data_IF_595159450950
#
_entry.id   IF_595159450950
#
_cell.length_a   1.000
_cell.length_b   1.000
_cell.length_c   1.000
_cell.angle_alpha   90.00
_cell.angle_beta   90.00
_cell.angle_gamma   90.00
#
_symmetry.space_group_name_H-M   'P 1'
#
loop_
_entity.id
_entity.type
_entity.pdbx_description
1 polymer ?
#
# COMPACT_ATOMS: atom_id res chain seq x y z
N UNK A 1 -53.96 41.49 -23.52
CA UNK A 1 -52.18 41.04 -23.14
C UNK A 1 -51.90 39.80 -23.32
N UNK A 2 -51.46 39.37 -24.08
CA UNK A 2 -50.66 37.87 -23.89
C UNK A 2 -49.32 37.98 -23.87
N UNK A 3 -48.79 36.89 -22.71
CA UNK A 3 -47.41 37.42 -22.28
C UNK A 3 -47.02 35.67 -22.73
N UNK A 4 -45.49 36.14 -24.01
CA UNK A 4 -45.50 35.02 -24.52
C UNK A 4 -43.91 34.82 -23.35
N UNK A 5 -44.26 34.20 -22.57
CA UNK A 5 -42.74 33.29 -21.92
C UNK A 5 -42.02 32.72 -23.02
N UNK A 6 -41.02 33.34 -23.03
CA UNK A 6 -39.70 33.01 -24.37
C UNK A 6 -38.87 31.53 -23.61
N UNK A 7 -39.00 30.08 -24.13
CA UNK A 7 -38.95 28.82 -24.03
C UNK A 7 -37.19 29.39 -24.42
N UNK A 8 -36.82 30.25 -24.81
CA UNK A 8 -35.34 29.99 -25.19
C UNK A 8 -34.47 30.42 -23.85
N UNK A 9 -34.73 30.99 -22.96
CA UNK A 9 -34.00 31.24 -21.00
C UNK A 9 -34.01 29.78 -20.72
N UNK A 10 -34.75 28.80 -20.71
CA UNK A 10 -34.92 28.02 -19.73
C UNK A 10 -33.78 26.37 -20.77
N UNK A 11 -33.51 26.53 -21.82
CA UNK A 11 -32.85 25.62 -22.65
C UNK A 11 -31.42 25.98 -22.68
N UNK A 12 -31.23 27.10 -22.47
CA UNK A 12 -29.51 27.39 -22.20
C UNK A 12 -29.33 27.46 -20.72
N UNK A 13 -29.85 27.41 -19.69
CA UNK A 13 -29.64 27.42 -17.93
C UNK A 13 -29.67 25.58 -18.20
N UNK A 14 -29.91 24.87 -18.84
CA UNK A 14 -30.11 23.12 -18.48
C UNK A 14 -28.54 22.88 -19.56
N UNK A 15 -28.15 23.54 -20.42
CA UNK A 15 -27.12 23.04 -20.91
C UNK A 15 -25.86 23.92 -20.52
N UNK A 16 -26.05 24.82 -19.93
CA UNK A 16 -24.36 25.01 -18.84
C UNK A 16 -24.55 24.22 -17.88
N UNK A 17 -25.38 23.63 -17.83
CA UNK A 17 -25.38 22.64 -15.72
C UNK A 17 -24.95 20.99 -16.29
N UNK A 18 -25.04 20.96 -17.64
CA UNK A 18 -24.67 19.49 -17.77
C UNK A 18 -23.13 19.53 -18.39
N UNK A 19 -22.24 20.77 -18.69
CA UNK A 19 -20.83 21.13 -18.56
C UNK A 19 -19.56 21.00 -17.51
N UNK A 20 -19.94 20.68 -16.10
CA UNK A 20 -19.25 20.88 -15.03
C UNK A 20 -19.06 19.75 -14.36
N UNK A 21 -19.13 18.33 -14.67
CA UNK A 21 -18.60 17.03 -14.25
C UNK A 21 -17.49 16.12 -15.10
N UNK A 22 -16.46 17.35 -14.86
CA UNK A 22 -14.89 17.04 -14.80
C UNK A 22 -14.79 15.67 -13.91
N UNK A 23 -14.64 14.41 -14.65
CA UNK A 23 -13.85 13.32 -13.60
C UNK A 23 -13.30 13.44 -12.98
N UNK A 24 -13.10 13.50 -12.06
CA UNK A 24 -12.07 13.88 -10.77
C UNK A 24 -11.37 12.54 -10.45
N UNK A 25 -10.37 12.12 -11.19
CA UNK A 25 -9.84 11.28 -11.06
C UNK A 25 -8.55 11.84 -9.98
N UNK A 26 -8.18 10.82 -9.13
CA UNK A 26 -7.45 11.69 -7.85
C UNK A 26 -6.49 10.07 -7.40
N UNK A 27 -5.71 10.64 -7.14
CA UNK A 27 -4.21 9.52 -6.69
C UNK A 27 -3.61 10.41 -5.40
N UNK A 28 -3.25 9.81 -4.33
CA UNK A 28 -3.55 8.42 -4.19
C UNK A 28 -4.86 7.78 -3.64
N UNK A 29 -5.99 6.48 -3.74
CA UNK A 29 -7.45 6.00 -3.03
C UNK A 29 -6.94 5.38 -1.74
N UNK A 30 -5.86 5.26 -1.60
CA UNK A 30 -5.81 4.54 -0.31
C UNK A 30 -4.31 4.84 0.39
N UNK A 31 -4.04 5.52 1.65
CA UNK A 31 -2.67 5.40 2.04
C UNK A 31 -2.30 4.16 2.91
N UNK A 32 -1.17 3.52 2.97
CA UNK A 32 -0.95 2.97 3.84
C UNK A 32 0.45 3.10 4.82
N UNK A 33 0.27 2.56 6.04
CA UNK A 33 1.47 3.08 6.84
C UNK A 33 2.24 2.01 6.89
N UNK A 34 3.36 1.31 6.52
CA UNK A 34 3.94 0.30 6.53
C UNK A 34 4.86 0.05 7.18
N UNK A 35 4.98 -1.12 7.92
CA UNK A 35 6.23 -1.82 8.27
C UNK A 35 6.29 -3.24 7.82
N UNK A 36 7.96 -3.48 7.69
CA UNK A 36 8.17 -5.26 7.37
C UNK A 36 9.59 -5.56 8.44
N UNK A 37 9.36 -7.17 8.15
CA UNK A 37 10.33 -7.74 8.93
C UNK A 37 11.16 -8.53 7.66
N UNK A 38 12.29 -8.65 8.11
CA UNK A 38 13.21 -9.76 6.72
C UNK A 38 13.06 -10.52 7.53
N UNK A 39 12.75 -11.50 7.79
CA UNK A 39 13.13 -12.91 8.52
C UNK A 39 14.27 -14.29 7.59
N UNK A 40 14.88 -14.18 8.67
CA UNK A 40 16.32 -15.24 8.63
C UNK A 40 15.72 -16.57 8.86
N UNK A 41 16.75 -17.59 8.81
CA UNK A 41 16.55 -19.08 9.25
C UNK A 41 18.30 -18.88 9.93
N UNK A 42 18.51 -19.89 10.14
CA UNK A 42 19.73 -19.88 11.15
C UNK A 42 21.41 -20.61 10.67
N UNK A 43 20.72 -20.15 9.47
CA UNK A 43 22.31 -20.36 8.46
C UNK A 43 22.35 -18.94 7.75
N UNK A 44 21.60 -17.99 8.41
CA UNK A 44 21.53 -16.48 7.72
C UNK A 44 21.35 -16.21 6.07
N UNK A 45 20.10 -17.09 6.00
CA UNK A 45 19.39 -17.24 4.24
C UNK A 45 18.29 -16.46 4.99
N UNK A 46 18.01 -15.69 4.06
CA UNK A 46 16.26 -14.33 4.23
C UNK A 46 15.40 -15.71 3.63
N UNK A 47 14.34 -16.00 4.04
CA UNK A 47 13.47 -17.06 4.08
C UNK A 47 12.01 -16.29 3.49
N UNK A 48 11.50 -15.11 4.16
CA UNK A 48 10.19 -14.55 4.11
C UNK A 48 10.17 -12.93 4.18
N UNK A 49 9.53 -12.15 4.02
CA UNK A 49 9.30 -11.04 4.90
C UNK A 49 7.54 -10.96 5.11
N UNK A 50 7.76 -10.95 6.42
CA UNK A 50 6.61 -10.14 7.18
C UNK A 50 6.02 -8.60 6.84
N UNK A 51 4.86 -8.53 6.86
CA UNK A 51 4.27 -7.34 5.99
C UNK A 51 3.45 -6.67 7.27
N UNK A 52 3.20 -5.34 7.96
CA UNK A 52 1.92 -4.96 8.64
C UNK A 52 1.78 -3.80 8.41
N UNK A 53 0.96 -3.57 7.96
CA UNK A 53 0.08 -2.38 6.91
C UNK A 53 -1.31 -2.01 7.39
N UNK A 54 -1.39 -0.35 8.43
CA UNK A 54 -2.30 0.40 8.70
C UNK A 54 -2.72 0.74 7.56
N UNK A 55 -3.83 1.06 7.65
CA UNK A 55 -4.91 1.18 6.68
C UNK A 55 -5.05 2.48 6.84
N UNK A 56 -5.47 3.96 5.85
CA UNK A 56 -6.26 4.89 6.41
C UNK A 56 -7.31 4.93 6.82
N UNK A 57 -7.80 5.93 7.75
CA UNK A 57 -9.60 5.78 7.98
C UNK A 57 -10.65 5.38 7.53
N UNK A 58 -10.74 6.13 5.75
CA UNK A 58 -11.33 6.36 5.29
C UNK A 58 -11.04 4.93 4.17
N UNK A 59 -10.28 4.15 3.99
CA UNK A 59 -10.46 2.76 3.63
C UNK A 59 -10.55 2.10 4.71
N UNK A 60 -10.50 1.96 5.94
CA UNK A 60 -10.86 1.02 6.81
C UNK A 60 -12.26 1.38 7.10
N UNK A 61 -13.04 2.55 7.14
CA UNK A 61 -14.63 2.50 7.14
C UNK A 61 -15.08 2.06 5.66
N UNK A 62 -14.50 2.07 4.71
CA UNK A 62 -15.38 1.44 3.75
C UNK A 62 -14.93 0.23 3.09
N UNK A 63 -13.75 -0.52 3.75
CA UNK A 63 -14.10 -1.94 3.61
C UNK A 63 -14.43 -2.91 5.09
N UNK A 64 -14.34 -1.81 6.21
CA UNK A 64 -15.19 -2.70 7.07
C UNK A 64 -16.89 -2.58 7.24
N UNK A 65 -17.23 -2.01 6.36
CA UNK A 65 -18.49 -1.82 5.92
C UNK A 65 -19.24 -3.36 6.49
N UNK A 66 -20.64 -3.12 7.39
CA UNK A 66 -21.42 -4.45 7.38
C UNK A 66 -21.02 -5.75 7.71
N UNK A 67 -19.31 -5.70 8.07
CA UNK A 67 -18.69 -6.73 8.75
C UNK A 67 -18.76 -6.92 10.19
N UNK A 68 -19.38 -6.63 11.31
CA UNK A 68 -19.70 -6.50 12.30
C UNK A 68 -21.61 -7.12 12.26
N UNK A 69 -20.82 -8.68 12.51
CA UNK A 69 -22.15 -9.28 11.90
C UNK A 69 -22.89 -10.06 13.47
N UNK A 70 -22.40 -9.80 14.55
CA UNK A 70 -23.12 -10.41 15.44
C UNK A 70 -23.88 -9.25 16.13
N UNK A 71 -23.09 -7.91 15.63
CA UNK A 71 -23.93 -6.56 16.29
C UNK A 71 -23.63 -5.81 17.73
N UNK A 72 -22.01 -6.13 17.82
CA UNK A 72 -21.59 -5.94 19.34
C UNK A 72 -20.68 -4.75 18.76
N UNK A 73 -21.20 -4.11 18.07
CA UNK A 73 -19.78 -2.48 17.73
C UNK A 73 -18.60 -2.89 17.58
N UNK A 74 -17.86 -3.85 17.45
CA UNK A 74 -16.71 -4.24 17.32
C UNK A 74 -16.39 -5.41 16.46
N UNK A 75 -15.66 -4.89 15.74
CA UNK A 75 -14.53 -6.29 14.34
C UNK A 75 -13.94 -6.74 14.93
N UNK A 76 -13.94 -8.38 15.00
CA UNK A 76 -13.30 -8.90 15.11
C UNK A 76 -12.63 -9.74 14.26
N UNK A 77 -11.57 -10.17 14.84
CA UNK A 77 -10.66 -11.37 13.73
C UNK A 77 -11.38 -11.55 12.81
N UNK A 78 -12.31 -12.73 13.23
CA UNK A 78 -13.33 -13.92 12.60
C UNK A 78 -14.11 -13.17 11.76
N UNK A 79 -14.78 -12.34 12.00
CA UNK A 79 -15.32 -10.94 11.03
C UNK A 79 -14.66 -10.58 9.85
N UNK A 80 -13.18 -10.22 10.01
CA UNK A 80 -12.45 -9.55 8.89
C UNK A 80 -11.54 -10.96 8.30
N UNK A 81 -12.04 -12.25 8.66
CA UNK A 81 -10.89 -13.26 7.75
C UNK A 81 -11.80 -13.76 6.36
N UNK A 82 -12.53 -13.52 5.89
CA UNK A 82 -12.79 -13.11 4.66
C UNK A 82 -12.24 -12.20 3.86
N UNK A 83 -12.30 -10.81 4.64
CA UNK A 83 -11.58 -9.93 4.00
C UNK A 83 -10.01 -9.82 3.70
N UNK A 84 -9.34 -10.42 4.80
CA UNK A 84 -8.03 -10.66 5.07
C UNK A 84 -7.47 -12.05 3.80
N UNK A 85 -8.32 -13.25 3.83
CA UNK A 85 -8.08 -14.08 2.73
C UNK A 85 -8.01 -13.36 1.31
N UNK A 86 -9.07 -12.88 0.32
CA UNK A 86 -9.21 -12.34 -0.15
C UNK A 86 -8.24 -11.00 -0.93
N UNK A 87 -7.78 -10.26 0.19
CA UNK A 87 -6.60 -9.17 0.19
C UNK A 87 -5.16 -10.43 -0.15
N UNK A 88 -5.31 -11.61 0.31
CA UNK A 88 -3.53 -11.77 1.17
C UNK A 88 -3.61 -12.74 -0.65
N UNK A 89 -5.01 -13.46 -1.64
CA UNK A 89 -4.89 -14.17 -2.75
C UNK A 89 -4.91 -12.84 -3.64
N UNK A 90 -5.50 -11.72 -3.41
CA UNK A 90 -4.96 -10.83 -4.69
C UNK A 90 -3.95 -9.99 -4.43
N UNK A 91 -2.89 -9.91 -3.93
CA UNK A 91 -1.52 -9.46 -3.84
C UNK A 91 -0.60 -9.55 -4.88
N UNK A 92 -0.64 -10.93 -5.51
CA UNK A 92 0.60 -11.23 -6.54
C UNK A 92 -0.18 -10.39 -7.84
N UNK A 93 -1.09 -10.19 -8.33
CA UNK A 93 -1.40 -9.58 -9.55
C UNK A 93 -0.99 -8.00 -9.12
N UNK A 94 -0.57 -7.47 -8.15
CA UNK A 94 0.33 -6.48 -7.67
C UNK A 94 1.76 -6.31 -7.66
N UNK A 95 2.59 -7.80 -8.12
CA UNK A 95 3.95 -8.01 -7.46
C UNK A 95 4.04 -7.97 -6.29
N UNK A 96 2.81 -8.17 -4.94
CA UNK A 96 3.04 -8.06 -3.46
C UNK A 96 3.18 -6.55 -3.45
N UNK A 97 3.00 -5.96 -4.18
CA UNK A 97 3.70 -4.31 -3.83
C UNK A 97 5.38 -4.18 -2.93
N UNK A 98 5.76 -5.61 -3.35
CA UNK A 98 7.36 -5.45 -2.83
C UNK A 98 8.39 -5.73 -3.90
N UNK A 99 9.44 -5.13 -3.74
CA UNK A 99 10.32 -5.29 -4.53
C UNK A 99 11.86 -5.48 -3.16
N UNK A 100 12.23 -6.84 -3.63
CA UNK A 100 13.49 -7.41 -3.07
C UNK A 100 13.96 -7.58 -3.67
N UNK A 101 15.58 -7.01 -3.33
CA UNK A 101 16.67 -7.26 -4.48
C UNK A 101 18.03 -7.74 -3.28
N UNK A 102 18.42 -9.24 -3.92
CA UNK A 102 19.52 -9.85 -2.80
C UNK A 102 20.33 -10.10 -3.82
N UNK A 103 22.20 -9.53 -3.66
CA UNK A 103 23.17 -9.81 -4.21
C UNK A 103 22.61 -9.28 -5.65
N UNK A 104 21.93 -8.00 -5.75
CA UNK A 104 21.30 -7.54 -7.53
C UNK A 104 20.37 -8.28 -8.07
N UNK A 105 19.59 -9.67 -7.20
CA UNK A 105 19.09 -10.59 -8.24
C UNK A 105 17.59 -10.09 -7.49
N UNK A 106 16.73 -10.33 -8.06
CA UNK A 106 14.88 -10.30 -7.57
C UNK A 106 14.50 -12.03 -7.01
N UNK A 107 14.49 -12.74 -6.06
CA UNK A 107 14.02 -13.52 -5.56
C UNK A 107 12.35 -13.86 -6.01
N UNK A 108 12.15 -14.93 -6.03
CA UNK A 108 10.75 -15.21 -6.59
C UNK A 108 9.95 -15.04 -4.95
N UNK A 109 8.57 -15.24 -4.79
CA UNK A 109 7.75 -15.02 -3.96
C UNK A 109 6.82 -16.27 -3.86
N UNK A 110 6.62 -16.86 -3.21
CA UNK A 110 5.47 -17.83 -3.19
C UNK A 110 3.90 -17.17 -2.67
N UNK A 111 2.87 -17.67 -2.33
CA UNK A 111 1.63 -17.38 -1.62
C UNK A 111 1.89 -16.52 -0.70
N UNK A 112 1.47 -15.57 0.06
CA UNK A 112 1.01 -15.00 1.41
C UNK A 112 0.57 -16.42 2.33
N UNK A 113 1.26 -16.26 3.15
CA UNK A 113 1.04 -17.34 4.66
C UNK A 113 1.20 -16.17 5.68
N UNK A 114 0.05 -17.15 6.78
CA UNK A 114 0.28 -16.50 7.96
C UNK A 114 -0.97 -14.84 7.94
N UNK A 115 -1.79 -15.05 7.72
CA UNK A 115 -2.30 -13.67 7.28
C UNK A 115 -3.87 -13.32 8.12
N UNK A 116 -3.64 -12.10 8.38
CA UNK A 116 -5.08 -11.63 9.27
C UNK A 116 -5.38 -10.43 9.26
N UNK A 117 -6.35 -9.67 9.10
CA UNK A 117 -7.05 -8.72 9.59
C UNK A 117 -7.20 -8.27 11.39
N UNK A 118 -7.06 -7.55 11.84
CA UNK A 118 -7.52 -6.94 13.11
C UNK A 118 -7.66 -5.37 13.33
N UNK A 119 -8.76 -4.63 13.86
CA UNK A 119 -8.80 -3.37 14.14
C UNK A 119 -7.75 -3.11 15.42
N UNK A 120 -6.92 -2.02 14.76
CA UNK A 120 -5.37 -1.62 15.38
C UNK A 120 -6.09 -0.46 16.17
N UNK A 121 -6.20 0.12 16.88
CA UNK A 121 -7.43 1.25 17.37
C UNK A 121 -8.52 1.82 16.38
N UNK A 122 -8.54 2.95 15.48
CA UNK A 122 -9.65 2.98 14.72
C UNK A 122 -9.12 2.74 13.22
N UNK A 123 -8.08 1.86 12.99
CA UNK A 123 -7.82 1.56 11.74
C UNK A 123 -7.69 0.07 11.47
N UNK A 124 -7.82 -0.12 10.37
CA UNK A 124 -7.79 -1.73 9.75
C UNK A 124 -6.28 -1.80 9.76
N UNK A 125 -5.74 -3.09 10.60
CA UNK A 125 -4.59 -3.23 10.54
C UNK A 125 -4.67 -4.94 9.20
N UNK A 126 -3.49 -5.07 8.45
CA UNK A 126 -3.19 -6.11 7.57
C UNK A 126 -1.69 -6.90 8.08
N UNK A 127 -1.80 -7.85 8.22
CA UNK A 127 -0.74 -8.92 8.80
C UNK A 127 -0.53 -9.95 7.51
N UNK A 128 0.73 -10.40 7.61
CA UNK A 128 1.20 -11.35 6.43
C UNK A 128 2.59 -11.43 6.20
N UNK A 129 2.65 -12.46 6.13
CA UNK A 129 4.17 -13.25 6.11
C UNK A 129 3.63 -13.97 4.31
N UNK A 130 5.18 -12.94 3.17
CA UNK A 130 5.46 -13.50 1.91
C UNK A 130 6.88 -13.87 1.74
N UNK A 131 6.12 -15.59 1.95
CA UNK A 131 8.25 -16.30 1.75
C UNK A 131 8.42 -16.29 0.52
N UNK A 132 9.86 -16.52 0.44
CA UNK A 132 10.64 -16.73 -0.68
C UNK A 132 10.43 -18.06 -0.95
N UNK A 133 10.33 -18.37 -2.48
CA UNK A 133 9.72 -19.80 -3.17
C UNK A 133 11.05 -20.74 -2.46
N UNK A 134 12.41 -19.89 -2.41
CA UNK A 134 13.48 -20.63 -1.98
C UNK A 134 14.58 -19.90 -1.01
N UNK A 135 14.70 -20.37 0.03
CA UNK A 135 15.57 -19.50 1.06
C UNK A 135 16.98 -18.92 0.33
N UNK A 136 17.08 -17.57 0.31
CA UNK A 136 18.21 -17.18 -0.38
C UNK A 136 19.21 -16.22 0.59
N UNK A 137 20.66 -16.57 0.93
CA UNK A 137 21.47 -16.11 1.71
C UNK A 137 22.48 -14.95 0.74
N UNK A 138 22.40 -13.64 1.41
CA UNK A 138 22.92 -12.53 1.16
C UNK A 138 24.08 -12.55 1.04
N UNK A 139 25.18 -12.41 0.33
CA UNK A 139 26.39 -12.09 0.17
C UNK A 139 27.02 -10.83 0.05
N UNK A 140 26.73 -9.81 -0.39
CA UNK A 140 27.41 -8.73 -0.35
C UNK A 140 25.96 -7.62 -0.11
N UNK A 141 24.93 -7.63 -0.31
CA UNK A 141 23.33 -6.74 -0.24
C UNK A 141 22.24 -7.20 -0.21
N UNK A 142 21.81 -6.52 0.43
CA UNK A 142 19.86 -6.97 0.63
C UNK A 142 19.14 -5.64 0.40
N UNK A 143 18.05 -5.15 -0.61
CA UNK A 143 17.54 -4.08 -0.70
C UNK A 143 15.95 -4.64 -0.60
N UNK A 144 14.94 -3.64 -0.08
CA UNK A 144 13.95 -3.91 -0.36
C UNK A 144 12.75 -2.68 -0.44
N UNK A 145 12.19 -2.36 -1.09
CA UNK A 145 11.07 -1.43 -1.15
C UNK A 145 9.83 -2.19 -0.99
N UNK A 146 8.79 -1.32 -0.88
CA UNK A 146 7.32 -1.51 -0.78
C UNK A 146 6.48 -0.37 -1.64
N UNK A 147 5.82 0.05 -2.49
CA UNK A 147 5.18 0.36 -3.63
C UNK A 147 4.68 0.16 -4.45
N UNK A 148 3.52 0.66 -4.83
CA UNK A 148 2.35 0.71 -5.82
C UNK A 148 3.36 1.43 -7.01
N UNK A 149 4.02 0.60 -7.90
CA UNK A 149 3.75 1.49 -9.66
C UNK A 149 2.94 2.51 -9.67
N UNK A 150 1.33 2.23 -9.61
CA UNK A 150 0.21 3.19 -10.50
C UNK A 150 0.40 4.12 -9.62
N UNK A 151 1.22 4.36 -8.37
CA UNK A 151 0.46 5.30 -7.40
C UNK A 151 -1.63 5.15 -7.02
N UNK A 152 -1.73 3.85 -6.71
CA UNK A 152 -3.44 3.95 -6.68
C UNK A 152 -3.07 3.66 -5.26
N UNK A 153 -2.41 3.54 -4.31
CA UNK A 153 -2.12 2.98 -3.22
C UNK A 153 -0.57 4.02 -2.91
N UNK A 154 -0.61 4.81 -1.57
CA UNK A 154 0.80 5.56 -1.08
C UNK A 154 1.45 4.59 0.27
N UNK A 155 2.12 4.27 -0.41
CA UNK A 155 2.91 3.31 0.78
C UNK A 155 4.10 4.73 1.67
N UNK A 156 3.49 4.62 2.97
CA UNK A 156 4.90 5.29 3.65
C UNK A 156 5.50 4.28 4.81
N UNK A 157 6.50 4.34 5.20
CA UNK A 157 7.05 3.40 6.23
C UNK A 157 7.46 4.40 7.33
N UNK A 158 6.98 3.59 8.63
CA UNK A 158 6.90 4.41 9.93
C UNK A 158 8.57 4.94 9.94
N UNK A 159 8.37 5.85 10.39
CA UNK A 159 9.45 6.51 11.02
C UNK A 159 10.69 5.80 11.94
N UNK A 160 11.98 5.87 12.35
CA UNK A 160 12.65 5.81 13.22
C UNK A 160 12.52 3.72 12.74
N UNK A 161 13.55 2.98 13.62
CA UNK A 161 14.31 2.00 13.63
C UNK A 161 13.28 0.86 13.76
N UNK A 162 12.17 1.25 13.55
CA UNK A 162 10.86 -0.20 13.22
C UNK A 162 10.35 -0.01 12.10
N UNK A 163 10.57 0.17 11.13
CA UNK A 163 10.27 0.59 10.02
C UNK A 163 10.42 -0.95 9.13
N UNK A 164 12.03 -0.91 9.23
CA UNK A 164 12.05 -2.24 8.95
C UNK A 164 13.58 -2.86 9.73
N UNK A 165 12.54 -4.18 9.78
CA UNK A 165 13.58 -4.92 11.33
C UNK A 165 14.56 -6.27 10.73
N UNK A 166 15.55 -6.74 11.07
CA UNK A 166 15.50 -7.46 11.04
C UNK A 166 15.51 -9.15 11.99
N UNK A 167 14.81 -9.99 11.63
CA UNK A 167 14.60 -11.12 12.88
C UNK A 167 15.36 -12.39 12.48
N UNK A 168 16.04 -13.11 13.83
CA UNK A 168 17.34 -14.20 13.20
C UNK A 168 18.17 -13.28 11.93
N UNK A 169 18.62 -12.11 11.87
CA UNK A 169 19.59 -11.98 10.88
C UNK A 169 20.84 -12.38 11.86
N UNK A 170 21.72 -12.49 10.92
CA UNK A 170 23.39 -12.50 11.15
C UNK A 170 23.84 -11.40 12.71
N UNK A 171 24.65 -11.41 13.63
CA UNK A 171 25.28 -10.62 14.04
C UNK A 171 25.94 -9.64 12.98
N UNK A 172 26.07 -8.22 13.77
CA UNK A 172 26.34 -7.48 13.00
C UNK A 172 25.58 -6.91 11.86
N UNK A 173 24.50 -7.25 10.94
CA UNK A 173 24.02 -6.31 10.37
C UNK A 173 22.91 -5.32 10.74
N UNK A 174 23.25 -4.55 9.92
CA UNK A 174 22.35 -2.89 9.90
C UNK A 174 21.43 -2.94 8.76
N UNK A 175 20.25 -1.95 8.98
CA UNK A 175 19.35 -1.27 8.23
C UNK A 175 19.57 -0.45 8.22
N UNK A 176 19.77 0.39 6.54
CA UNK A 176 19.68 1.80 6.28
C UNK A 176 18.79 2.05 5.42
N UNK A 177 17.65 2.88 5.98
CA UNK A 177 16.61 3.78 5.12
C UNK A 177 16.67 4.82 4.78
N UNK A 178 16.77 5.02 3.30
CA UNK A 178 16.94 5.75 2.76
C UNK A 178 15.44 6.15 1.60
N UNK A 179 14.82 7.48 2.25
CA UNK A 179 13.76 8.18 2.00
C UNK A 179 13.91 9.00 0.98
N UNK A 180 12.83 8.59 -0.20
CA UNK A 180 12.66 9.72 -1.13
C UNK A 180 12.70 11.86 -0.81
N UNK A 181 13.31 12.06 -1.34
CA UNK A 181 13.31 13.71 -1.35
C UNK A 181 11.87 14.18 -1.29
N UNK A 182 11.07 13.66 -2.16
CA UNK A 182 9.52 14.07 -1.72
C UNK A 182 8.53 12.83 -1.44
N UNK A 183 8.25 13.12 -0.16
CA UNK A 183 7.38 12.03 0.34
C UNK A 183 6.24 11.79 -0.45
N UNK A 184 5.33 10.83 -0.29
CA UNK A 184 3.98 10.77 -0.94
C UNK A 184 2.91 11.51 -0.50
N UNK A 185 2.48 12.26 -0.85
CA UNK A 185 1.46 13.49 -0.85
C UNK A 185 0.54 12.94 -0.05
N UNK A 186 0.37 13.25 1.17
CA UNK A 186 -1.07 13.22 2.02
C UNK A 186 -2.25 13.47 2.14
N UNK A 187 -2.33 13.68 0.44
CA UNK A 187 -3.69 14.91 -0.23
C UNK A 187 -3.97 13.67 -1.18
N UNK A 188 -4.74 13.79 -2.04
CA UNK A 188 -5.27 13.43 -3.05
C UNK A 188 -4.84 14.20 -3.76
N UNK A 189 -3.88 13.98 -5.11
CA UNK A 189 -3.80 15.01 -5.88
C UNK A 189 -4.91 15.13 -7.18
N UNK A 190 -4.65 16.47 -7.83
CA UNK A 190 -5.70 16.46 -8.56
C UNK A 190 -5.65 15.54 -10.02
N UNK A 191 -6.08 15.10 -10.97
CA UNK A 191 -5.17 14.58 -11.95
C UNK A 191 -4.45 15.76 -12.95
N UNK A 192 -4.60 16.42 -12.92
CA UNK A 192 -3.28 17.52 -13.56
C UNK A 192 -1.62 17.71 -12.68
N UNK A 193 -2.24 17.58 -11.69
CA UNK A 193 -0.74 17.13 -10.63
C UNK A 193 -0.28 15.89 -10.89
N UNK A 194 -1.26 14.71 -10.94
CA UNK A 194 -0.97 13.29 -11.08
C UNK A 194 0.18 13.28 -12.54
N UNK A 195 -0.74 13.97 -13.75
CA UNK A 195 -0.04 13.77 -15.14
C UNK A 195 1.63 14.55 -15.01
N UNK A 196 1.24 16.09 -14.49
CA UNK A 196 3.03 16.44 -14.08
C UNK A 196 3.36 16.00 -13.56
N UNK A 197 3.69 14.80 -12.14
CA UNK A 197 4.49 13.97 -11.99
C UNK A 197 5.06 12.73 -13.06
N UNK A 198 4.20 12.34 -14.55
CA UNK A 198 4.49 12.13 -15.49
C UNK A 198 3.54 10.94 -15.79
N UNK A 199 2.26 11.41 -14.64
CA UNK A 199 1.16 10.63 -15.19
C UNK A 199 0.58 8.70 -15.76
N UNK A 200 2.32 7.90 -15.50
CA UNK A 200 2.42 6.93 -15.90
C UNK A 200 2.66 5.60 -14.81
N UNK A 201 2.75 4.40 -15.38
CA UNK A 201 2.62 3.24 -14.51
C UNK A 201 4.13 3.10 -13.98
N UNK A 202 5.16 3.91 -13.17
CA UNK A 202 5.87 4.18 -12.39
C UNK A 202 5.97 5.30 -11.22
N UNK A 203 5.10 6.22 -11.08
CA UNK A 203 5.01 7.00 -10.56
C UNK A 203 5.29 7.16 -9.37
N UNK A 204 4.49 6.34 -8.56
CA UNK A 204 4.78 5.64 -7.51
C UNK A 204 5.71 5.32 -6.96
N UNK A 205 6.73 4.58 -8.05
CA UNK A 205 8.46 4.73 -7.19
C UNK A 205 9.00 5.75 -7.19
N UNK A 206 8.89 7.14 -7.66
CA UNK A 206 9.44 8.01 -6.92
C UNK A 206 9.20 8.20 -5.70
N UNK A 207 8.31 7.87 -4.91
CA UNK A 207 7.87 7.78 -3.26
C UNK A 207 8.47 7.02 -2.88
N UNK A 208 8.90 5.71 -3.32
CA UNK A 208 9.05 4.47 -3.34
C UNK A 208 10.46 4.80 -1.61
N UNK A 209 10.39 4.32 -0.38
CA UNK A 209 11.09 4.23 0.55
C UNK A 209 12.16 2.78 0.04
N UNK A 210 13.49 2.92 0.47
CA UNK A 210 14.12 2.18 0.42
C UNK A 210 14.90 2.06 1.42
N UNK A 211 15.08 0.49 2.08
CA UNK A 211 15.24 -0.05 2.76
C UNK A 211 16.96 -0.82 2.30
N UNK A 212 18.24 -1.05 2.81
CA UNK A 212 19.42 -1.63 2.44
C UNK A 212 19.73 -1.66 3.68
N UNK A 213 20.05 -3.55 3.69
CA UNK A 213 20.74 -4.08 4.78
C UNK A 213 21.66 -4.35 4.56
N UNK A 214 22.90 -4.30 5.49
CA UNK A 214 24.40 -4.62 5.15
C UNK A 214 24.67 -5.37 6.16
N UNK A 215 25.20 -6.65 6.08
CA UNK A 215 25.75 -7.63 6.68
C UNK A 215 27.37 -7.83 6.88
N UNK A 216 28.04 -8.03 7.94
CA UNK A 216 29.78 -7.96 7.85
C UNK A 216 30.38 -9.40 7.24
#
# INVERSE_FOLDING_TARGET
MRQVFSLGGLLSAVLFCLGLVAPAHAHPHVWITAQAEILYNTDGSVTAIRHVWDFDEAYTAFATQGLDTDKDGKISRSELQGLAQENAESLHEFDFFTSLKIDGKRPAFGQPKDYFMEMSGPLLRFVYVLPLEKPVKPKTSLSIEIADKSFFVAFNLIEGDGAVKLVAAPQGCTVRINRPKTQAPQQTLSEQAFQALGGGADVGLQFATRAIVACP
#
